data_IF_842351265881
#
_entry.id   IF_842351265881
#
_cell.length_a   1.000
_cell.length_b   1.000
_cell.length_c   1.000
_cell.angle_alpha   90.00
_cell.angle_beta   90.00
_cell.angle_gamma   90.00
#
_symmetry.space_group_name_H-M   'P 1'
#
loop_
_entity.id
_entity.type
_entity.pdbx_description
1 polymer ?
#
# COMPACT_ATOMS: atom_id res chain seq x y z
N UNK A 1 25.22 -4.65 -0.09
CA UNK A 1 24.17 -5.46 0.40
C UNK A 1 23.37 -4.99 -0.99
N UNK A 2 22.68 -5.84 -1.53
CA UNK A 2 21.67 -5.22 -2.77
C UNK A 2 19.88 -6.13 -2.47
N UNK A 3 19.43 -5.11 -2.77
CA UNK A 3 17.50 -5.17 -2.22
C UNK A 3 17.06 -4.35 -3.80
N UNK A 4 16.12 -5.74 -4.04
CA UNK A 4 15.29 -5.23 -5.02
C UNK A 4 13.77 -4.95 -4.66
N UNK A 5 13.49 -4.19 -4.92
CA UNK A 5 12.13 -3.59 -4.13
C UNK A 5 11.11 -3.86 -5.25
N UNK A 6 9.92 -4.63 -5.63
CA UNK A 6 8.69 -4.46 -6.38
C UNK A 6 7.80 -3.45 -6.44
N UNK A 7 7.99 -2.67 -6.97
CA UNK A 7 7.22 -1.56 -7.30
C UNK A 7 6.30 -1.30 -8.49
N UNK A 8 6.08 -2.39 -8.85
CA UNK A 8 4.67 -2.55 -9.64
C UNK A 8 3.78 -1.14 -9.82
N UNK A 9 3.04 -0.99 -8.16
CA UNK A 9 1.90 -0.41 -8.59
C UNK A 9 2.17 1.14 -8.37
N UNK A 10 3.73 1.61 -9.15
CA UNK A 10 4.36 3.06 -9.10
C UNK A 10 3.46 3.70 -10.78
N UNK A 11 2.51 4.25 -10.17
CA UNK A 11 1.70 4.94 -11.11
C UNK A 11 2.00 5.94 -10.46
N UNK A 12 2.89 7.47 -10.77
CA UNK A 12 2.97 9.07 -10.50
C UNK A 12 1.52 9.76 -10.85
N UNK A 13 1.07 9.22 -11.97
CA UNK A 13 0.02 10.10 -12.51
C UNK A 13 -1.09 9.81 -11.79
N UNK A 14 -1.30 9.09 -10.82
CA UNK A 14 -2.91 9.10 -10.34
C UNK A 14 -2.29 7.82 -9.38
N UNK A 15 -1.66 8.51 -7.93
CA UNK A 15 -1.22 8.08 -7.04
C UNK A 15 -2.53 7.18 -5.96
N UNK A 16 -2.57 6.18 -5.99
CA UNK A 16 -3.18 5.83 -5.29
C UNK A 16 -2.75 5.52 -3.56
N UNK A 17 -3.33 5.05 -2.36
CA UNK A 17 -2.35 5.46 -1.24
C UNK A 17 -1.35 4.47 -1.53
N UNK A 18 -1.47 3.28 -1.78
CA UNK A 18 -0.35 1.96 -2.03
C UNK A 18 0.80 2.96 -3.31
N UNK A 19 0.46 3.71 -4.22
CA UNK A 19 1.11 4.82 -4.65
C UNK A 19 2.34 5.59 -4.04
N UNK A 20 1.33 6.38 -2.85
CA UNK A 20 1.92 7.39 -2.05
C UNK A 20 3.25 6.44 -1.32
N UNK A 21 2.55 5.20 -0.60
CA UNK A 21 3.49 4.40 0.18
C UNK A 21 5.00 4.46 -0.49
N UNK A 22 4.72 3.28 -1.92
CA UNK A 22 5.59 2.85 -2.88
C UNK A 22 6.74 4.27 -2.73
N UNK A 23 6.20 5.23 -3.25
CA UNK A 23 6.99 6.58 -3.82
C UNK A 23 8.18 7.38 -2.20
N UNK A 24 7.16 7.22 -1.09
CA UNK A 24 7.75 7.57 -0.27
C UNK A 24 9.18 6.71 0.45
N UNK A 25 8.39 5.21 0.36
CA UNK A 25 9.57 4.54 0.35
C UNK A 25 10.82 4.44 -0.22
N UNK A 26 10.66 4.62 -1.83
CA UNK A 26 12.00 4.76 -2.50
C UNK A 26 12.48 6.09 -2.39
N UNK A 27 11.93 7.13 -1.79
CA UNK A 27 12.29 8.42 -1.63
C UNK A 27 13.27 8.62 -0.23
N UNK A 28 12.67 7.52 0.74
CA UNK A 28 13.21 7.49 2.20
C UNK A 28 14.03 6.40 2.36
N UNK A 29 13.86 5.29 1.78
CA UNK A 29 14.82 3.78 1.95
C UNK A 29 16.02 4.18 1.73
N UNK A 30 16.54 4.78 0.41
CA UNK A 30 18.13 5.14 0.41
C UNK A 30 19.00 6.20 1.50
N UNK A 31 18.17 6.73 1.98
CA UNK A 31 18.69 7.77 2.61
C UNK A 31 19.06 7.19 4.40
N UNK A 32 18.09 6.41 5.31
CA UNK A 32 18.25 5.44 5.63
C UNK A 32 18.84 4.70 6.34
N UNK A 33 19.10 4.08 5.05
CA UNK A 33 20.48 2.68 4.73
C UNK A 33 21.07 3.10 3.62
N UNK A 34 22.39 3.90 3.61
CA UNK A 34 23.22 4.27 2.60
C UNK A 34 23.93 3.39 2.29
N UNK A 35 24.27 2.29 3.28
CA UNK A 35 25.19 1.12 2.99
C UNK A 35 24.20 0.16 2.12
N UNK A 36 23.59 -0.28 1.79
CA UNK A 36 22.49 -0.96 0.63
C UNK A 36 22.27 -0.50 -0.44
N UNK A 37 22.63 -1.30 -1.26
CA UNK A 37 21.67 -0.29 -2.86
C UNK A 37 20.88 -1.01 -3.19
N UNK A 38 19.72 -0.32 -3.95
CA UNK A 38 18.20 -0.79 -3.95
C UNK A 38 18.36 -0.65 -5.54
N UNK A 39 17.63 -1.75 -5.95
CA UNK A 39 16.74 -1.73 -7.38
C UNK A 39 15.46 -1.59 -6.94
N UNK A 40 14.75 -0.18 -8.05
CA UNK A 40 13.04 -0.21 -7.67
C UNK A 40 12.90 -0.91 -9.17
N UNK A 41 12.37 -2.18 -9.07
CA UNK A 41 11.74 -3.15 -10.24
C UNK A 41 9.84 -2.54 -10.60
N UNK A 42 9.89 -2.26 -11.57
CA UNK A 42 8.47 -1.82 -12.08
C UNK A 42 7.97 -2.15 -13.22
N UNK A 43 6.78 -3.08 -13.94
CA UNK A 43 6.64 -3.47 -15.30
C UNK A 43 5.71 -1.72 -15.90
N UNK A 44 6.05 -0.88 -15.73
CA UNK A 44 5.81 -0.02 -16.14
C UNK A 44 6.87 1.12 -15.76
N UNK A 45 6.84 1.74 -17.11
CA UNK A 45 8.20 3.19 -17.17
C UNK A 45 7.57 4.04 -16.09
N UNK A 46 8.18 4.19 -15.09
CA UNK A 46 8.16 5.52 -14.32
C UNK A 46 9.88 6.11 -14.44
N UNK A 47 9.60 7.33 -15.15
CA UNK A 47 11.11 8.19 -15.04
C UNK A 47 10.78 9.02 -13.40
N UNK A 48 11.56 8.84 -12.94
CA UNK A 48 11.69 9.50 -11.25
C UNK A 48 12.01 11.24 -12.14
N UNK A 49 11.19 11.69 -11.15
CA UNK A 49 10.76 12.89 -10.75
C UNK A 49 12.00 13.91 -10.35
N UNK A 50 12.40 13.27 -9.42
CA UNK A 50 13.94 14.02 -8.99
C UNK A 50 15.03 12.68 -9.10
N UNK A 51 16.09 13.07 -9.16
CA UNK A 51 17.11 12.13 -9.86
C UNK A 51 17.51 11.15 -8.55
N UNK A 52 17.23 10.38 -8.46
CA UNK A 52 17.60 8.99 -7.49
C UNK A 52 18.97 9.30 -6.45
N UNK A 53 18.68 8.98 -5.05
CA UNK A 53 19.96 8.82 -4.49
C UNK A 53 21.16 8.08 -5.29
N UNK A 54 22.08 8.04 -4.92
CA UNK A 54 23.23 7.53 -5.51
C UNK A 54 23.41 5.68 -5.48
N UNK A 55 22.85 5.17 -4.76
CA UNK A 55 22.18 3.82 -4.25
C UNK A 55 20.88 3.61 -4.56
N UNK A 56 20.39 4.53 -5.23
CA UNK A 56 18.87 3.67 -6.11
C UNK A 56 18.86 3.63 -7.20
N UNK A 57 18.58 2.48 -7.99
CA UNK A 57 18.67 2.27 -9.65
C UNK A 57 16.92 1.91 -9.96
N UNK A 58 16.78 2.45 -11.04
CA UNK A 58 15.07 2.13 -11.51
C UNK A 58 15.69 1.37 -12.76
N UNK A 59 14.93 0.33 -12.54
CA UNK A 59 14.96 -0.59 -13.82
C UNK A 59 13.40 -1.34 -13.94
N UNK A 60 13.28 -1.68 -15.20
CA UNK A 60 12.22 -1.69 -15.91
C UNK A 60 11.91 -3.44 -15.91
N UNK A 61 11.05 -3.81 -15.68
CA UNK A 61 10.82 -4.98 -15.81
C UNK A 61 10.70 -5.61 -17.40
N UNK A 62 10.60 -5.89 -18.16
CA UNK A 62 10.33 -6.29 -19.92
C UNK A 62 9.81 -7.26 -19.69
N UNK A 63 9.15 -7.26 -21.31
CA UNK A 63 7.90 -7.71 -21.93
C UNK A 63 6.37 -7.70 -21.30
N UNK A 64 5.51 -8.54 -21.80
CA UNK A 64 4.21 -8.17 -21.49
C UNK A 64 4.16 -9.02 -19.86
N UNK A 65 3.44 -7.05 -19.46
CA UNK A 65 2.69 -7.80 -17.89
C UNK A 65 2.04 -9.07 -18.17
N UNK A 66 1.08 -8.97 -18.42
CA UNK A 66 -0.06 -10.30 -18.32
C UNK A 66 0.58 -11.79 -18.27
N UNK A 67 1.92 -11.61 -19.52
CA UNK A 67 2.76 -13.00 -19.39
C UNK A 67 3.63 -13.18 -18.34
N UNK A 68 4.04 -11.99 -17.49
CA UNK A 68 4.65 -12.24 -16.82
C UNK A 68 4.38 -12.52 -15.36
N UNK A 69 2.91 -12.23 -14.94
CA UNK A 69 1.65 -12.27 -14.19
C UNK A 69 1.33 -14.00 -13.91
N UNK A 70 1.38 -14.36 -14.83
CA UNK A 70 1.13 -15.92 -15.38
C UNK A 70 2.39 -16.52 -15.17
N UNK A 71 3.75 -16.66 -15.82
CA UNK A 71 4.06 -17.27 -15.47
C UNK A 71 4.97 -16.85 -13.64
N UNK A 72 4.56 -16.42 -13.50
CA UNK A 72 4.90 -16.13 -11.95
C UNK A 72 4.14 -16.77 -11.00
N UNK A 73 2.42 -16.63 -11.73
CA UNK A 73 1.42 -17.44 -10.76
C UNK A 73 1.63 -19.08 -11.10
N UNK A 74 2.69 -19.33 -12.07
CA UNK A 74 2.91 -20.89 -12.25
C UNK A 74 4.58 -21.02 -11.62
N UNK A 75 4.70 -20.45 -10.80
CA UNK A 75 5.77 -20.18 -10.68
C UNK A 75 7.10 -20.91 -11.24
N UNK A 76 7.16 -19.76 -12.28
CA UNK A 76 8.26 -20.01 -13.49
C UNK A 76 8.77 -18.75 -13.43
N UNK A 77 10.21 -18.71 -13.66
CA UNK A 77 11.04 -17.23 -13.70
C UNK A 77 10.29 -16.60 -15.34
N UNK A 78 10.46 -15.39 -14.94
CA UNK A 78 10.67 -14.37 -16.19
C UNK A 78 12.01 -14.45 -16.92
N UNK A 79 11.34 -14.83 -18.27
CA UNK A 79 12.66 -14.78 -19.14
C UNK A 79 12.87 -12.95 -19.40
N UNK A 80 12.26 -11.97 -18.90
CA UNK A 80 12.13 -10.61 -18.41
C UNK A 80 13.06 -10.27 -17.53
N UNK A 81 13.11 -11.34 -16.51
CA UNK A 81 13.79 -10.68 -15.08
C UNK A 81 14.95 -10.90 -15.18
N UNK A 82 15.78 -9.56 -16.00
CA UNK A 82 17.62 -9.87 -15.72
C UNK A 82 18.74 -9.84 -15.01
N UNK A 83 18.47 -10.56 -14.43
CA UNK A 83 20.09 -10.78 -13.86
C UNK A 83 20.43 -9.58 -12.80
N UNK A 84 20.22 -9.58 -11.85
CA UNK A 84 20.44 -8.93 -11.30
C UNK A 84 21.16 -9.58 -9.44
N UNK A 85 22.33 -9.36 -9.29
CA UNK A 85 22.96 -9.93 -7.49
C UNK A 85 22.39 -9.09 -6.63
N UNK A 86 21.09 -10.02 -6.46
CA UNK A 86 20.12 -9.25 -5.36
C UNK A 86 20.22 -10.37 -3.80
N UNK A 87 20.40 -9.56 -3.06
CA UNK A 87 20.43 -10.31 -2.03
C UNK A 87 18.77 -10.83 -1.45
N UNK A 88 17.81 -9.81 -1.43
CA UNK A 88 17.00 -9.61 -1.44
C UNK A 88 15.42 -9.28 -2.10
N UNK A 89 14.52 -9.83 -2.06
CA UNK A 89 13.45 -9.37 -2.92
C UNK A 89 12.09 -8.81 -1.95
N UNK A 90 11.81 -7.26 -2.21
CA UNK A 90 11.08 -6.84 -1.22
C UNK A 90 10.24 -6.26 -2.21
N UNK A 91 8.98 -7.25 -2.25
CA UNK A 91 7.64 -6.88 -2.92
C UNK A 91 6.75 -5.66 -1.97
N UNK A 92 6.43 -4.73 -2.34
CA UNK A 92 5.73 -3.37 -1.76
C UNK A 92 4.10 -3.41 -1.89
N UNK A 93 3.76 -4.51 -2.04
CA UNK A 93 2.58 -5.46 -2.39
C UNK A 93 2.28 -6.87 -2.74
N UNK A 94 1.17 -7.32 -2.43
CA UNK A 94 1.11 -8.82 -2.83
C UNK A 94 1.01 -9.40 -4.22
N UNK A 95 1.91 -9.90 -5.00
CA UNK A 95 2.30 -10.17 -6.16
C UNK A 95 3.12 -11.32 -6.58
N UNK A 96 2.28 -12.49 -7.38
CA UNK A 96 2.67 -14.03 -7.21
C UNK A 96 4.53 -14.12 -8.04
N UNK A 97 5.08 -12.72 -7.47
CA UNK A 97 6.46 -12.91 -7.83
C UNK A 97 7.29 -14.29 -7.92
N UNK A 98 7.90 -14.73 -8.91
CA UNK A 98 9.07 -15.48 -8.56
C UNK A 98 10.53 -15.42 -8.13
N UNK A 99 10.94 -15.76 -7.68
CA UNK A 99 12.51 -15.54 -7.49
C UNK A 99 13.08 -16.73 -6.33
N UNK A 100 13.84 -17.23 -6.40
CA UNK A 100 15.08 -17.90 -5.73
C UNK A 100 15.93 -17.09 -4.49
N UNK A 101 15.41 -16.04 -4.51
CA UNK A 101 16.56 -15.04 -3.23
C UNK A 101 15.07 -14.73 -2.54
N UNK A 102 15.70 -14.99 -0.96
CA UNK A 102 14.52 -14.19 0.50
C UNK A 102 13.42 -13.51 -0.07
N UNK A 103 12.13 -13.57 0.11
CA UNK A 103 11.49 -13.09 -0.23
C UNK A 103 10.72 -12.08 0.62
N UNK A 104 10.58 -10.22 1.02
CA UNK A 104 9.66 -9.80 1.90
C UNK A 104 8.76 -9.66 1.67
N UNK A 105 7.27 -9.75 1.50
CA UNK A 105 6.19 -9.12 0.87
C UNK A 105 5.31 -7.95 1.99
N UNK A 106 5.09 -6.75 1.67
CA UNK A 106 3.87 -6.05 2.54
C UNK A 106 2.39 -6.09 2.02
N UNK A 107 1.27 -6.53 3.43
CA UNK A 107 0.46 -6.75 3.03
C UNK A 107 -0.17 -5.25 3.70
N UNK A 108 -0.85 -4.60 2.50
CA UNK A 108 -1.84 -3.38 3.32
C UNK A 108 -3.15 -3.66 4.14
N UNK A 109 -3.68 -4.33 3.16
CA UNK A 109 -5.05 -4.77 3.90
C UNK A 109 -5.73 -6.45 2.89
N UNK A 110 -6.78 -6.73 3.72
CA UNK A 110 -7.53 -7.95 3.51
C UNK A 110 -8.70 -7.71 3.17
N UNK A 111 -8.98 -6.13 2.88
CA UNK A 111 -10.22 -5.47 2.38
C UNK A 111 -11.04 -6.48 1.35
N UNK A 112 -10.67 -7.31 0.31
CA UNK A 112 -11.18 -7.78 -0.35
C UNK A 112 -11.66 -9.26 -0.10
N UNK A 113 -11.18 -10.08 0.92
CA UNK A 113 -11.29 -10.59 1.35
C UNK A 113 -12.47 -10.20 2.96
N UNK A 114 -12.78 -9.79 3.01
CA UNK A 114 -13.86 -8.94 4.00
C UNK A 114 -14.82 -8.52 3.66
N UNK A 115 -14.93 -7.92 2.30
CA UNK A 115 -15.72 -7.28 1.58
C UNK A 115 -15.82 -7.42 0.08
N UNK A 116 -16.38 -9.03 0.08
CA UNK A 116 -15.96 -9.65 -1.77
C UNK A 116 -17.11 -8.47 -2.06
N UNK A 117 -18.13 -8.25 -1.96
CA UNK A 117 -19.28 -7.54 -2.67
C UNK A 117 -18.78 -6.04 -3.36
N UNK A 118 -18.19 -5.57 -2.86
CA UNK A 118 -17.33 -4.13 -2.77
C UNK A 118 -16.23 -4.31 -4.41
N UNK A 119 -15.62 -6.08 -4.79
CA UNK A 119 -14.70 -5.85 -5.77
C UNK A 119 -15.40 -6.44 -6.77
N UNK A 120 -14.65 -6.02 -8.36
CA UNK A 120 -14.87 -7.53 -8.76
C UNK A 120 -14.47 -8.97 -8.76
N UNK A 121 -15.03 -9.45 -9.29
CA UNK A 121 -14.88 -10.91 -9.10
C UNK A 121 -13.70 -11.31 -9.55
N UNK A 122 -13.58 -10.85 -10.74
CA UNK A 122 -11.89 -11.36 -11.26
C UNK A 122 -10.82 -10.42 -10.03
N UNK A 123 -11.50 -9.28 -10.03
CA UNK A 123 -10.09 -8.45 -9.09
C UNK A 123 -9.99 -9.43 -7.69
N UNK A 124 -10.83 -9.92 -7.20
CA UNK A 124 -10.87 -10.87 -5.91
C UNK A 124 -10.17 -12.14 -6.68
N UNK A 125 -10.48 -12.79 -7.32
CA UNK A 125 -9.74 -13.93 -7.71
C UNK A 125 -8.36 -13.28 -7.79
N UNK A 126 -7.76 -12.69 -8.69
CA UNK A 126 -6.32 -12.36 -8.92
C UNK A 126 -5.73 -11.64 -7.35
N UNK A 127 -6.41 -11.34 -6.50
CA UNK A 127 -5.71 -10.91 -5.28
C UNK A 127 -5.68 -12.59 -4.56
N UNK A 128 -6.68 -12.64 -3.94
CA UNK A 128 -6.41 -13.90 -3.91
C UNK A 128 -5.28 -14.81 -4.22
N UNK A 129 -4.81 -15.06 -5.54
CA UNK A 129 -3.91 -15.55 -6.09
C UNK A 129 -2.68 -14.73 -5.52
N UNK A 130 -2.82 -13.67 -5.63
CA UNK A 130 -1.65 -13.33 -5.50
C UNK A 130 -1.18 -13.44 -3.59
N UNK A 131 -2.21 -12.87 -3.28
CA UNK A 131 -2.32 -13.38 -1.46
C UNK A 131 -1.60 -14.56 -0.69
N UNK A 132 -2.15 -15.34 -1.60
CA UNK A 132 -1.74 -17.02 -1.49
C UNK A 132 -0.42 -17.06 -1.69
N UNK A 133 -0.04 -17.09 -3.19
CA UNK A 133 1.31 -17.29 -3.17
C UNK A 133 2.31 -16.27 -2.44
N UNK A 134 2.24 -14.92 -1.94
CA UNK A 134 3.13 -13.90 -1.00
C UNK A 134 2.91 -14.87 -0.06
N UNK A 135 1.43 -15.20 0.93
CA UNK A 135 1.89 -16.36 1.97
C UNK A 135 2.94 -17.85 2.17
N UNK A 136 2.52 -18.34 1.15
CA UNK A 136 3.27 -19.36 0.63
C UNK A 136 5.12 -19.19 0.50
N UNK A 137 5.35 -18.27 -0.37
CA UNK A 137 6.69 -18.32 -0.49
C UNK A 137 7.43 -17.21 0.28
N UNK A 138 6.95 -16.18 0.81
CA UNK A 138 7.10 -14.67 1.75
C UNK A 138 8.75 -15.59 2.58
N UNK A 139 9.89 -15.18 2.83
CA UNK A 139 10.36 -15.55 4.20
C UNK A 139 9.89 -14.45 5.64
N UNK A 140 9.92 -13.28 4.83
CA UNK A 140 8.84 -12.28 6.01
C UNK A 140 7.72 -11.56 5.53
N UNK A 141 6.69 -11.70 5.82
CA UNK A 141 5.32 -10.51 5.76
C UNK A 141 5.47 -9.44 6.56
N UNK A 142 5.84 -7.84 5.74
CA UNK A 142 4.89 -6.84 6.43
C UNK A 142 3.75 -6.39 6.13
N UNK A 143 2.84 -5.91 8.02
CA UNK A 143 1.76 -5.59 7.64
C UNK A 143 1.58 -4.64 8.44
N UNK A 144 0.98 -3.71 7.59
CA UNK A 144 1.00 -2.23 7.82
C UNK A 144 0.10 -2.01 9.06
N UNK A 145 -0.30 -2.13 9.74
CA UNK A 145 -1.68 -2.66 10.85
C UNK A 145 -1.81 -3.70 11.99
N UNK A 146 -1.89 -3.59 13.06
CA UNK A 146 -1.78 -4.86 13.99
C UNK A 146 -3.35 -5.91 13.28
N UNK A 147 -4.13 -5.24 12.94
CA UNK A 147 -5.25 -5.63 12.23
C UNK A 147 -5.13 -6.80 11.07
N UNK A 148 -4.34 -6.16 10.10
CA UNK A 148 -4.23 -7.13 9.24
C UNK A 148 -3.13 -8.11 9.83
N UNK A 149 -2.35 -7.73 10.56
CA UNK A 149 -1.39 -8.80 11.04
C UNK A 149 -2.10 -10.19 12.03
N UNK A 150 -2.85 -9.90 12.64
CA UNK A 150 -4.04 -10.54 13.38
C UNK A 150 -5.10 -11.16 11.81
N UNK A 151 -5.32 -10.73 11.54
CA UNK A 151 -6.41 -11.28 10.19
C UNK A 151 -5.46 -12.45 9.32
N UNK A 152 -3.54 -12.23 8.96
CA UNK A 152 -2.83 -13.19 8.63
C UNK A 152 -3.19 -14.55 9.33
N UNK A 153 -2.81 -14.11 10.55
CA UNK A 153 -2.77 -15.43 11.90
C UNK A 153 -3.89 -16.40 11.82
N UNK A 154 -5.11 -15.70 11.87
CA UNK A 154 -6.23 -16.29 12.11
C UNK A 154 -7.20 -16.93 11.38
N UNK A 155 -6.92 -15.89 9.96
CA UNK A 155 -7.61 -16.60 8.66
C UNK A 155 -6.75 -17.87 7.75
N UNK A 156 -5.35 -17.36 7.90
CA UNK A 156 -4.74 -17.87 7.17
C UNK A 156 -3.58 -19.08 7.68
N UNK A 157 -3.72 -19.03 8.93
CA UNK A 157 -2.74 -20.07 9.80
C UNK A 157 -1.22 -19.37 9.81
N UNK A 158 -0.83 -18.24 9.44
CA UNK A 158 0.59 -17.51 9.32
C UNK A 158 1.42 -17.41 10.54
N UNK A 159 2.23 -18.23 10.75
CA UNK A 159 3.03 -18.09 12.00
C UNK A 159 3.25 -16.48 12.53
N UNK A 160 2.95 -16.15 13.42
CA UNK A 160 3.41 -14.92 14.35
C UNK A 160 4.87 -13.77 14.14
N UNK A 161 5.35 -14.92 13.98
CA UNK A 161 7.07 -14.62 14.33
C UNK A 161 7.57 -14.13 12.54
N UNK A 162 6.77 -14.84 11.68
CA UNK A 162 7.01 -14.00 10.41
C UNK A 162 6.44 -13.31 9.68
N UNK A 163 5.58 -12.12 10.56
CA UNK A 163 4.82 -11.18 10.00
C UNK A 163 5.52 -10.17 11.42
N UNK A 164 6.08 -9.06 10.15
CA UNK A 164 6.57 -7.70 10.93
C UNK A 164 5.33 -6.65 11.08
N UNK A 165 5.18 -6.19 12.11
CA UNK A 165 3.78 -4.90 12.03
C UNK A 165 4.57 -3.82 11.54
N UNK A 166 4.91 -3.24 10.61
CA UNK A 166 5.41 -1.36 10.20
C UNK A 166 4.49 -0.60 10.05
N UNK A 167 3.83 0.25 10.50
CA UNK A 167 2.83 1.04 9.98
C UNK A 167 3.36 1.91 9.07
N UNK A 168 2.54 2.63 8.26
CA UNK A 168 2.75 3.99 7.35
C UNK A 168 3.24 4.89 7.94
N UNK A 169 4.24 6.08 7.27
CA UNK A 169 4.52 7.05 7.60
C UNK A 169 3.36 8.32 7.20
N UNK A 170 3.69 9.27 8.36
CA UNK A 170 3.17 10.57 7.71
C UNK A 170 4.19 11.50 7.31
N UNK A 171 3.59 12.56 6.32
CA UNK A 171 4.84 13.42 5.78
C UNK A 171 4.71 14.77 7.06
N UNK A 172 5.55 15.11 7.26
CA UNK A 172 5.44 16.21 8.83
C UNK A 172 5.39 17.55 8.29
N UNK A 173 5.66 17.79 7.08
CA UNK A 173 5.63 18.76 6.56
C UNK A 173 4.20 19.32 5.91
N UNK A 174 3.40 18.20 5.99
CA UNK A 174 2.10 18.87 5.18
C UNK A 174 0.81 19.01 6.69
N UNK A 175 1.60 18.73 8.14
CA UNK A 175 0.60 18.72 9.32
C UNK A 175 1.47 19.69 10.76
N UNK A 176 2.59 20.20 10.22
CA UNK A 176 3.04 20.47 11.15
C UNK A 176 2.73 22.53 11.35
N UNK A 177 1.95 22.95 10.69
CA UNK A 177 1.21 23.99 10.99
C UNK A 177 -0.45 24.19 11.17
N UNK A 178 -0.87 24.07 12.61
CA UNK A 178 -2.19 24.65 12.24
C UNK A 178 -2.77 25.21 11.15
N UNK A 179 -3.80 24.49 10.79
CA UNK A 179 -4.43 25.66 9.56
C UNK A 179 -4.92 27.10 9.63
N UNK A 180 -4.71 27.82 9.30
CA UNK A 180 -4.93 29.06 9.43
C UNK A 180 -6.14 29.86 9.57
N UNK A 181 -6.76 30.57 10.82
CA UNK A 181 -8.29 30.56 11.15
C UNK A 181 -8.55 30.98 9.98
N UNK A 182 -7.87 31.98 8.84
CA UNK A 182 -9.17 32.56 8.19
C UNK A 182 -9.26 31.43 7.36
N UNK A 183 -8.31 31.25 6.72
CA UNK A 183 -9.07 29.71 5.78
C UNK A 183 -10.08 28.33 5.97
N UNK A 184 -10.00 28.17 7.53
CA UNK A 184 -10.77 26.91 8.15
C UNK A 184 -12.36 27.70 8.41
N UNK A 185 -12.45 29.51 8.31
CA UNK A 185 -13.42 30.32 8.52
C UNK A 185 -14.39 30.12 7.62
N UNK A 186 -13.08 30.42 5.97
CA UNK A 186 -13.37 30.30 4.88
C UNK A 186 -14.12 28.99 4.09
N UNK A 187 -13.77 27.83 4.53
CA UNK A 187 -13.96 26.56 4.22
C UNK A 187 -15.42 26.18 4.93
N UNK A 188 -15.91 26.89 6.40
CA UNK A 188 -16.69 26.54 7.19
C UNK A 188 -17.84 27.17 6.17
N UNK A 189 -17.70 28.53 5.91
CA UNK A 189 -18.86 29.40 4.85
C UNK A 189 -18.98 28.61 3.78
N UNK A 190 -18.04 28.05 3.15
CA UNK A 190 -18.42 27.45 1.83
C UNK A 190 -18.96 26.50 1.70
N UNK A 191 -18.47 25.22 2.82
CA UNK A 191 -19.15 24.32 2.46
C UNK A 191 -20.57 23.88 3.95
N UNK A 192 -20.96 25.22 4.36
CA UNK A 192 -22.11 25.53 5.51
C UNK A 192 -21.75 24.24 6.57
N UNK A 193 -20.67 23.75 7.42
CA UNK A 193 -20.58 22.99 8.27
C UNK A 193 -21.14 23.27 9.48
N UNK A 194 -21.67 24.31 9.70
CA UNK A 194 -21.76 24.96 11.01
C UNK A 194 -20.28 24.99 12.48
N UNK A 195 -20.68 24.71 13.07
CA UNK A 195 -19.57 25.10 14.43
C UNK A 195 -19.07 23.54 14.73
N UNK A 196 -20.13 22.35 14.12
CA UNK A 196 -19.48 20.88 14.72
C UNK A 196 -20.32 20.03 14.15
N UNK A 197 -18.89 19.38 13.05
CA UNK A 197 -19.26 18.28 11.95
C UNK A 197 -17.77 17.27 12.06
N UNK A 198 -18.69 15.98 11.04
CA UNK A 198 -17.77 15.19 11.17
C UNK A 198 -17.01 15.04 9.83
N UNK A 199 -16.19 15.35 9.13
CA UNK A 199 -15.25 15.34 7.96
C UNK A 199 -15.16 13.55 8.03
N UNK A 200 -15.80 13.09 7.15
CA UNK A 200 -15.47 11.71 6.71
C UNK A 200 -14.47 11.86 5.12
N UNK A 201 -13.37 11.13 5.39
CA UNK A 201 -12.46 10.92 3.77
C UNK A 201 -12.67 9.91 3.43
N UNK A 202 -12.82 9.41 2.69
CA UNK A 202 -13.16 7.91 1.78
C UNK A 202 -12.74 8.00 0.29
N UNK A 203 -12.03 7.13 -0.31
CA UNK A 203 -11.92 7.07 -1.55
C UNK A 203 -13.52 7.11 -2.06
N UNK A 204 -13.79 7.14 -3.63
CA UNK A 204 -15.11 6.54 -3.71
C UNK A 204 -15.34 5.35 -3.92
N UNK A 205 -15.12 4.00 -3.92
CA UNK A 205 -15.05 2.76 -3.84
C UNK A 205 -15.19 2.33 -2.14
N UNK A 206 -14.43 3.26 -1.26
CA UNK A 206 -14.37 3.00 0.04
C UNK A 206 -15.63 3.53 0.83
N UNK A 207 -16.23 4.12 0.30
CA UNK A 207 -17.65 5.24 0.89
C UNK A 207 -18.76 4.00 1.05
N UNK A 208 -18.82 3.29 0.07
CA UNK A 208 -19.76 1.99 0.56
C UNK A 208 -19.58 1.24 1.80
N UNK A 209 -18.59 1.04 2.07
CA UNK A 209 -17.70 0.19 3.41
C UNK A 209 -18.44 1.57 4.54
N UNK A 210 -18.34 2.28 4.49
CA UNK A 210 -18.76 3.79 5.75
C UNK A 210 -19.95 3.58 5.53
N UNK A 211 -20.84 3.95 4.08
CA UNK A 211 -22.39 4.03 5.04
C UNK A 211 -22.54 2.95 5.55
N UNK A 212 -21.91 1.81 6.22
CA UNK A 212 -22.47 0.67 7.02
C UNK A 212 -22.27 1.69 8.72
N UNK A 213 -21.52 2.25 8.59
CA UNK A 213 -20.71 3.27 10.27
C UNK A 213 -21.63 4.25 10.06
N UNK A 214 -21.97 5.26 8.90
CA UNK A 214 -22.82 5.91 9.28
C UNK A 214 -24.35 6.10 9.40
N UNK A 215 -24.84 4.48 9.28
CA UNK A 215 -25.93 4.22 9.80
C UNK A 215 -26.76 4.44 11.21
N UNK A 216 -25.39 3.88 12.04
CA UNK A 216 -25.71 4.72 13.31
C UNK A 216 -25.57 6.31 13.99
N UNK A 217 -25.02 7.05 12.83
CA UNK A 217 -24.73 8.34 13.35
C UNK A 217 -26.30 9.40 12.93
N UNK A 218 -26.85 8.40 12.44
CA UNK A 218 -28.43 9.25 11.90
C UNK A 218 -29.47 8.76 13.46
N UNK A 219 -29.04 8.12 14.43
CA UNK A 219 -29.32 7.77 15.79
C UNK A 219 -28.76 8.34 16.53
N UNK A 220 -28.13 9.43 16.42
CA UNK A 220 -27.35 10.32 17.29
C UNK A 220 -28.40 11.46 17.98
N UNK A 221 -28.54 11.39 19.04
CA UNK A 221 -29.62 12.68 19.48
C UNK A 221 -28.93 13.93 19.23
N UNK A 222 -29.91 14.93 18.76
CA UNK A 222 -29.02 16.13 18.82
C UNK A 222 -28.30 16.60 19.84
N UNK A 223 -27.31 16.63 19.48
CA UNK A 223 -26.43 16.88 20.96
C UNK A 223 -26.84 18.41 21.75
N UNK A 224 -27.31 17.88 22.80
CA UNK A 224 -28.12 18.89 23.75
C UNK A 224 -27.19 20.11 24.03
N UNK A 225 -28.14 21.45 23.67
CA UNK A 225 -27.93 22.53 23.59
C UNK A 225 -27.10 23.20 25.10
N UNK A 226 -25.94 23.17 24.81
CA UNK A 226 -25.40 23.69 25.85
C UNK A 226 -26.38 24.98 26.43
N UNK A 227 -26.68 25.32 28.06
CA UNK A 227 -27.26 25.87 28.65
C UNK A 227 -26.41 27.08 28.95
N UNK A 228 -26.78 28.13 28.45
CA UNK A 228 -26.32 29.17 28.84
C UNK A 228 -25.02 29.76 29.26
#
# INVERSE_FOLDING_TARGET
MHISLFADRLDRRKPTGIGIYINRVLEHVPIVAPDIDFAALATRTATPDVAPASNLHYQHVGGPRRLNELLWLANLPSPFWIGQQTDLVHALVPMPLHTHRPLVVTIHDLSPIHFPDHYKPTARLVFRAALRHALQRASRLISISQHTADDLVRLFGIERERIAVVHHGIDRNDHDSPPDTAQQTALRHTYQTGERFVLLWAPSHTAKIWCRWCRPLSRLPPLCPMSS
#
